data_IF_405016124388
#
_entry.id   IF_405016124388
#
_cell.length_a   1.000
_cell.length_b   1.000
_cell.length_c   1.000
_cell.angle_alpha   90.00
_cell.angle_beta   90.00
_cell.angle_gamma   90.00
#
_symmetry.space_group_name_H-M   'P 1'
#
loop_
_entity.id
_entity.type
_entity.pdbx_description
1 polymer ?
#
# COMPACT_ATOMS: atom_id res chain seq x y z
N UNK A 1 -21.25 -0.12 -12.77
CA UNK A 1 -20.63 -0.61 -11.64
C UNK A 1 -20.21 0.50 -10.90
N UNK A 2 -20.45 0.69 -9.76
CA UNK A 2 -20.00 2.19 -8.86
C UNK A 2 -18.40 1.75 -8.12
N UNK A 3 -17.44 2.36 -8.66
CA UNK A 3 -15.96 2.12 -8.48
C UNK A 3 -16.07 2.50 -6.64
N UNK A 4 -15.55 2.07 -5.66
CA UNK A 4 -15.40 1.89 -4.06
C UNK A 4 -13.88 3.30 -4.18
N UNK A 5 -12.86 3.26 -4.94
CA UNK A 5 -11.53 3.59 -5.35
C UNK A 5 -12.17 4.48 -6.81
N UNK A 6 -12.87 5.86 -6.78
CA UNK A 6 -13.34 6.46 -7.93
C UNK A 6 -12.42 7.14 -7.78
N UNK A 7 -12.08 7.76 -9.33
CA UNK A 7 -11.24 8.99 -9.57
C UNK A 7 -10.72 10.20 -8.48
N UNK A 8 -12.40 10.36 -8.08
CA UNK A 8 -12.42 11.80 -6.99
C UNK A 8 -12.39 11.05 -5.38
N UNK A 9 -12.07 9.76 -4.93
CA UNK A 9 -11.70 9.43 -3.97
C UNK A 9 -10.00 9.26 -4.26
N UNK A 10 -9.73 8.65 -5.32
CA UNK A 10 -7.87 9.16 -5.15
C UNK A 10 -7.20 9.90 -5.02
N UNK A 11 -8.04 11.34 -5.52
CA UNK A 11 -7.25 12.18 -5.59
C UNK A 11 -7.20 12.94 -4.21
N UNK A 12 -8.89 12.68 -3.68
CA UNK A 12 -8.87 13.17 -2.00
C UNK A 12 -8.08 12.64 -1.45
N UNK A 13 -7.56 11.08 -1.37
CA UNK A 13 -6.66 10.02 -0.57
C UNK A 13 -4.97 10.96 -0.72
N UNK A 14 -4.57 10.97 -2.47
CA UNK A 14 -3.34 11.34 -2.28
C UNK A 14 -3.01 12.88 -1.54
N UNK A 15 -3.90 13.89 -2.11
CA UNK A 15 -3.93 14.88 -1.12
C UNK A 15 -3.89 14.74 0.12
N UNK A 16 -4.80 14.50 0.94
CA UNK A 16 -4.24 14.12 2.66
C UNK A 16 -3.31 13.24 2.93
N UNK A 17 -3.21 12.50 2.20
CA UNK A 17 -1.49 11.86 2.57
C UNK A 17 -0.51 13.09 2.19
N UNK A 18 -0.60 13.23 0.95
CA UNK A 18 0.63 14.35 0.66
C UNK A 18 0.42 15.50 1.83
N UNK A 19 -0.26 15.96 2.33
CA UNK A 19 -0.71 16.87 3.10
C UNK A 19 0.00 16.53 4.30
N UNK A 20 -0.19 15.37 4.85
CA UNK A 20 0.55 14.39 6.29
C UNK A 20 1.80 14.23 6.13
N UNK A 21 2.50 14.30 4.90
CA UNK A 21 3.71 13.85 4.33
C UNK A 21 4.45 14.97 4.75
N UNK A 22 4.09 16.29 4.04
CA UNK A 22 4.99 17.93 4.59
C UNK A 22 5.50 18.13 5.29
N UNK A 23 6.85 18.44 5.26
CA UNK A 23 7.38 18.98 6.33
C UNK A 23 8.19 17.92 7.00
N UNK A 24 8.29 16.60 6.50
CA UNK A 24 9.11 15.41 7.01
C UNK A 24 9.72 15.13 5.51
N UNK A 25 10.58 13.79 5.39
CA UNK A 25 11.04 13.59 3.96
C UNK A 25 10.10 12.89 3.50
N UNK A 26 10.68 13.18 1.66
CA UNK A 26 9.86 13.15 0.56
C UNK A 26 9.56 11.61 0.38
N UNK A 27 7.79 11.23 -0.14
CA UNK A 27 7.68 9.89 0.04
C UNK A 27 6.85 9.68 -1.31
N UNK A 28 6.79 7.98 -1.61
CA UNK A 28 6.07 7.92 -2.58
C UNK A 28 4.80 7.21 -2.12
N UNK A 29 3.86 7.81 -2.54
CA UNK A 29 2.53 7.11 -2.03
C UNK A 29 1.85 6.59 -3.48
N UNK A 30 1.61 5.39 -3.15
CA UNK A 30 0.85 4.33 -4.27
C UNK A 30 -0.43 3.85 -3.78
N UNK A 31 -1.72 4.04 -4.71
CA UNK A 31 -2.75 2.89 -4.28
C UNK A 31 -2.99 2.24 -5.35
N UNK A 32 -3.45 0.76 -4.85
CA UNK A 32 -3.45 -0.50 -5.62
C UNK A 32 -5.08 -0.76 -5.39
N UNK A 33 -5.47 -0.77 -6.26
CA UNK A 33 -7.07 -1.92 -6.38
C UNK A 33 -7.41 -3.16 -6.32
N UNK A 34 -8.45 -2.96 -6.22
CA UNK A 34 -8.64 -4.85 -5.51
C UNK A 34 -8.15 -5.83 -6.55
N UNK A 35 -8.19 -5.88 -7.76
CA UNK A 35 -7.54 -6.31 -8.48
C UNK A 35 -5.93 -6.42 -8.24
N UNK A 36 -5.26 -5.51 -7.54
CA UNK A 36 -3.95 -6.11 -7.22
C UNK A 36 -2.91 -4.88 -8.47
N UNK A 37 -4.02 -3.94 -9.79
CA UNK A 37 -3.59 -3.05 -9.77
C UNK A 37 -3.33 -1.75 -9.14
N UNK A 38 -1.54 -1.27 -10.55
CA UNK A 38 -1.55 0.12 -9.51
C UNK A 38 -2.99 1.22 -9.84
N UNK A 39 -3.74 2.08 -9.11
CA UNK A 39 -4.61 3.03 -9.46
C UNK A 39 -4.02 4.03 -9.01
N UNK A 40 -2.95 4.71 -8.14
CA UNK A 40 -2.79 5.57 -8.53
C UNK A 40 -1.06 6.15 -7.90
N UNK A 41 -0.18 6.83 -8.26
CA UNK A 41 1.31 7.14 -7.46
C UNK A 41 1.11 8.30 -7.83
N UNK A 42 1.84 8.61 -6.57
CA UNK A 42 2.42 10.08 -6.66
C UNK A 42 3.95 10.23 -6.05
N UNK A 43 4.90 10.49 -6.83
CA UNK A 43 6.00 11.03 -5.93
C UNK A 43 6.43 12.26 -5.58
N UNK A 44 6.72 12.60 -4.32
CA UNK A 44 7.00 14.02 -3.90
C UNK A 44 8.32 14.31 -4.61
N UNK A 45 8.42 15.41 -4.76
CA UNK A 45 9.87 16.17 -4.94
C UNK A 45 10.87 15.59 -4.00
N UNK A 46 12.27 15.15 -4.97
CA UNK A 46 12.85 14.84 -3.67
C UNK A 46 13.18 13.13 -3.76
N UNK A 47 11.93 12.27 -3.42
CA UNK A 47 12.17 11.25 -3.69
C UNK A 47 12.96 10.04 -4.07
N UNK A 48 13.76 9.17 -3.69
CA UNK A 48 14.73 8.19 -4.35
C UNK A 48 13.76 7.54 -5.39
N UNK A 49 14.32 7.14 -6.89
CA UNK A 49 13.52 6.07 -7.36
C UNK A 49 13.16 5.02 -7.22
N UNK A 50 13.98 4.64 -6.25
CA UNK A 50 13.88 3.01 -5.51
C UNK A 50 12.35 2.72 -4.70
N UNK A 51 11.80 4.20 -3.66
CA UNK A 51 10.76 4.63 -3.12
C UNK A 51 9.18 4.01 -4.39
N UNK A 52 9.43 3.72 -5.54
CA UNK A 52 8.01 3.71 -6.43
C UNK A 52 7.90 1.99 -6.37
N UNK A 53 8.60 1.41 -6.66
CA UNK A 53 8.59 0.13 -6.67
C UNK A 53 8.38 -0.56 -4.87
N UNK A 54 9.07 0.02 -3.99
CA UNK A 54 8.38 0.04 -2.65
C UNK A 54 7.23 0.10 -2.16
N UNK A 55 6.95 1.75 -3.07
CA UNK A 55 5.34 1.83 -2.63
C UNK A 55 4.51 0.77 -3.18
N UNK A 56 4.55 0.77 -4.12
CA UNK A 56 3.64 -0.14 -4.52
C UNK A 56 4.39 -1.90 -4.14
N UNK A 57 5.18 -2.09 -3.94
CA UNK A 57 4.94 -3.40 -2.91
C UNK A 57 4.31 -3.54 -1.67
N UNK A 58 4.12 -2.48 -1.05
CA UNK A 58 3.46 -2.48 0.43
C UNK A 58 2.42 -2.15 0.27
N UNK A 59 1.53 -1.62 -0.97
CA UNK A 59 0.66 -1.65 -1.32
C UNK A 59 -0.35 -2.95 -1.98
N UNK A 60 0.64 -3.39 -2.50
CA UNK A 60 0.19 -4.48 -3.13
C UNK A 60 -0.21 -5.72 -1.77
N UNK A 61 1.17 -5.95 -1.31
CA UNK A 61 0.99 -6.62 0.07
C UNK A 61 0.11 -6.49 0.51
N UNK A 62 -0.14 -5.09 1.09
CA UNK A 62 -1.53 -4.97 1.84
C UNK A 62 -2.70 -5.52 1.59
N UNK A 63 -2.83 -4.88 0.59
CA UNK A 63 -4.24 -5.93 -0.13
C UNK A 63 -4.36 -7.27 -0.39
N UNK A 64 -3.10 -8.07 -0.45
CA UNK A 64 -3.37 -9.64 -0.78
C UNK A 64 -3.38 -9.70 0.83
N UNK A 65 -3.25 -9.49 1.82
CA UNK A 65 -2.71 -10.37 3.09
C UNK A 65 -3.73 -9.49 4.12
N UNK A 66 -5.12 -8.26 3.17
CA UNK A 66 -5.59 -7.95 4.06
C UNK A 66 -5.58 -7.40 5.22
N UNK A 67 -4.30 -7.05 5.65
CA UNK A 67 -3.44 -6.43 6.89
C UNK A 67 -2.47 -4.87 6.74
N UNK A 68 -2.06 -4.51 7.38
CA UNK A 68 -1.01 -4.04 7.48
C UNK A 68 0.15 -4.22 7.07
N UNK A 69 1.31 -4.39 6.42
CA UNK A 69 2.86 -4.46 5.89
C UNK A 69 3.03 -4.50 7.35
N UNK A 70 3.43 -4.29 8.41
CA UNK A 70 4.00 -4.09 9.81
C UNK A 70 3.29 -5.48 10.36
N UNK A 71 1.66 -5.42 10.42
CA UNK A 71 1.13 -7.02 11.09
C UNK A 71 1.76 -8.14 10.30
N UNK A 72 1.69 -8.20 8.79
CA UNK A 72 2.07 -9.03 8.44
C UNK A 72 3.29 -9.75 8.96
N UNK A 73 4.56 -8.74 8.85
CA UNK A 73 5.77 -8.66 9.52
C UNK A 73 5.86 -9.69 10.39
N UNK A 74 4.72 -9.45 11.27
CA UNK A 74 4.78 -9.73 12.79
C UNK A 74 3.87 -11.27 12.89
N UNK A 75 3.49 -11.21 11.65
CA UNK A 75 2.95 -12.64 11.49
C UNK A 75 3.61 -13.56 11.05
N UNK A 76 4.45 -13.27 10.25
CA UNK A 76 5.85 -13.75 9.86
C UNK A 76 6.87 -14.39 11.04
N UNK A 77 6.98 -13.26 11.71
CA UNK A 77 7.87 -13.57 12.97
C UNK A 77 7.17 -14.45 14.58
N UNK A 78 5.73 -14.25 13.98
CA UNK A 78 5.45 -15.46 14.85
C UNK A 78 5.23 -17.22 14.70
N UNK A 79 4.55 -16.81 13.60
CA UNK A 79 4.26 -18.45 12.85
C UNK A 79 6.03 -18.98 12.50
N UNK A 80 6.49 -18.59 12.41
CA UNK A 80 8.38 -18.67 11.74
C UNK A 80 8.31 -19.29 10.36
N UNK A 81 7.55 -18.66 9.43
CA UNK A 81 7.45 -18.74 8.48
C UNK A 81 8.35 -16.86 7.69
N UNK A 82 8.69 -17.56 6.61
CA UNK A 82 9.63 -16.70 5.50
C UNK A 82 8.28 -15.88 4.54
N UNK A 83 8.76 -14.73 4.15
CA UNK A 83 8.02 -14.13 2.86
C UNK A 83 8.06 -15.27 1.59
N UNK A 84 9.19 -15.91 1.09
CA UNK A 84 8.85 -16.59 0.19
C UNK A 84 8.06 -18.04 0.58
N UNK A 85 7.61 -18.17 1.49
CA UNK A 85 6.48 -19.62 1.85
C UNK A 85 5.45 -19.09 0.92
N UNK A 86 5.10 -17.41 0.47
CA UNK A 86 4.02 -16.77 -0.26
C UNK A 86 4.02 -16.85 -1.60
N UNK A 87 5.40 -17.24 -2.45
CA UNK A 87 5.57 -17.81 -3.26
C UNK A 87 4.99 -16.57 -4.32
N UNK A 88 5.24 -14.83 -4.02
CA UNK A 88 5.00 -13.80 -4.56
C UNK A 88 6.15 -13.09 -4.81
N UNK A 89 6.78 -12.60 -5.46
CA UNK A 89 8.16 -11.50 -5.57
C UNK A 89 7.75 -10.28 -4.93
N UNK A 90 6.31 -9.79 -5.30
CA UNK A 90 6.03 -8.68 -5.33
C UNK A 90 5.84 -8.29 -3.63
N UNK A 91 5.78 -8.92 -2.77
CA UNK A 91 5.66 -9.02 -1.39
C UNK A 91 6.72 -8.58 -0.34
N UNK A 92 6.38 -7.54 0.51
CA UNK A 92 7.37 -6.96 1.15
C UNK A 92 6.94 -6.98 2.73
N UNK A 93 7.94 -6.68 3.59
CA UNK A 93 7.26 -6.55 4.74
C UNK A 93 7.88 -5.31 4.79
N UNK A 94 8.47 -4.51 4.57
CA UNK A 94 8.60 -3.13 4.82
C UNK A 94 7.27 -2.32 5.50
N UNK A 95 7.23 -1.70 6.40
CA UNK A 95 6.39 -0.64 7.12
C UNK A 95 5.81 0.35 6.19
N UNK A 96 4.38 0.54 5.83
CA UNK A 96 4.15 1.76 5.81
C UNK A 96 2.68 1.09 4.07
N UNK A 97 2.49 -0.14 4.18
CA UNK A 97 1.48 -0.75 3.41
C UNK A 97 0.14 -0.88 4.73
N UNK A 98 -1.15 -0.18 3.79
CA UNK A 98 -2.05 -0.51 5.11
C UNK A 98 -3.50 -1.03 4.45
N UNK A 99 -4.07 -1.29 4.29
CA UNK A 99 -5.04 -2.36 3.72
C UNK A 99 -6.40 -0.79 3.97
N UNK A 100 -7.59 -1.60 2.59
CA UNK A 100 -8.86 -0.06 2.44
C UNK A 100 -9.07 -1.44 2.80
N UNK A 101 -10.61 -0.94 3.58
CA UNK A 101 -12.45 -1.78 3.06
C UNK A 101 -13.40 -1.12 3.64
N UNK A 102 -14.40 -1.87 2.67
CA UNK A 102 -15.32 -1.30 2.19
C UNK A 102 -16.64 -0.89 3.32
N UNK A 103 -17.88 -1.03 3.33
CA UNK A 103 -18.44 -0.67 4.34
C UNK A 103 -18.99 -1.76 5.15
N UNK A 104 -18.99 -3.13 4.14
CA UNK A 104 -19.26 -4.36 4.25
C UNK A 104 -17.97 -5.49 4.31
N UNK A 105 -16.59 -4.41 5.41
CA UNK A 105 -15.49 -5.23 5.53
C UNK A 105 -15.02 -5.90 4.33
N UNK A 106 -14.95 -5.69 2.83
CA UNK A 106 -14.18 -6.22 1.95
C UNK A 106 -13.44 -5.36 1.55
N UNK A 107 -11.99 -5.92 1.85
CA UNK A 107 -10.90 -5.18 0.72
C UNK A 107 -10.69 -4.34 -0.27
N UNK A 108 -10.61 -3.59 -0.24
CA UNK A 108 -10.85 -2.80 -1.59
C UNK A 108 -9.35 -1.77 -2.12
#
# INVERSE_FOLDING_TARGET
>A
MEHILSTRVLLAVLNGLEAEARGGAPVCLAIVNCGGGLAALLTMDGTPERAVSIAQGKAYTALRMESSTKDFHERLLRERITIADFCDPAFTTLEGGIPLFDGNGKCV
#
